data_IF_462169782367
#
_entry.id   IF_462169782367
#
_cell.length_a   1.000
_cell.length_b   1.000
_cell.length_c   1.000
_cell.angle_alpha   90.00
_cell.angle_beta   90.00
_cell.angle_gamma   90.00
#
_symmetry.space_group_name_H-M   'P 1'
#
loop_
_entity.id
_entity.type
_entity.pdbx_description
1 polymer ?
#
# COMPACT_ATOMS: atom_id res chain seq x y z
N UNK A 1 1.10 -16.07 -22.83
CA UNK A 1 0.44 -14.91 -23.86
C UNK A 1 1.97 -14.49 -24.62
N UNK A 2 2.02 -13.46 -24.06
CA UNK A 2 3.55 -12.18 -24.36
C UNK A 2 4.68 -13.08 -24.88
N UNK A 3 5.19 -14.34 -24.02
CA UNK A 3 5.95 -15.00 -24.37
C UNK A 3 6.05 -16.43 -24.96
N UNK A 4 5.06 -16.66 -25.34
CA UNK A 4 4.33 -17.71 -25.91
C UNK A 4 3.88 -19.08 -24.87
N UNK A 5 4.54 -18.64 -23.44
CA UNK A 5 4.63 -19.83 -22.05
C UNK A 5 2.94 -20.50 -21.78
N UNK A 6 2.15 -19.55 -22.04
CA UNK A 6 1.10 -20.16 -22.02
C UNK A 6 -0.14 -19.41 -22.97
N UNK A 7 -1.39 -20.09 -23.21
CA UNK A 7 -2.18 -20.07 -24.08
C UNK A 7 -3.29 -19.13 -23.19
N UNK A 8 -4.46 -18.64 -24.34
CA UNK A 8 -5.48 -18.39 -23.85
C UNK A 8 -6.34 -19.16 -22.30
N UNK A 9 -6.63 -20.27 -22.78
CA UNK A 9 -7.34 -21.24 -21.84
C UNK A 9 -6.53 -21.30 -20.56
N UNK A 10 -5.06 -21.64 -20.50
CA UNK A 10 -3.99 -21.57 -19.27
C UNK A 10 -4.06 -20.18 -18.55
N UNK A 11 -4.54 -19.12 -19.40
CA UNK A 11 -4.33 -17.50 -18.67
C UNK A 11 -5.42 -17.65 -17.76
N UNK A 12 -6.99 -18.14 -18.43
CA UNK A 12 -8.18 -18.23 -17.77
C UNK A 12 -8.06 -18.93 -16.79
N UNK A 13 -7.87 -20.51 -16.51
CA UNK A 13 -7.62 -21.05 -15.81
C UNK A 13 -7.11 -20.42 -14.51
N UNK A 14 -5.54 -19.65 -15.04
CA UNK A 14 -4.86 -19.36 -13.74
C UNK A 14 -5.89 -18.12 -13.14
N UNK A 15 -6.50 -17.39 -14.09
CA UNK A 15 -7.16 -16.00 -13.55
C UNK A 15 -8.29 -16.26 -12.71
N UNK A 16 -9.07 -17.60 -13.17
CA UNK A 16 -10.32 -18.45 -12.40
C UNK A 16 -9.76 -18.48 -10.67
N UNK A 17 -8.62 -19.14 -10.60
CA UNK A 17 -8.24 -20.06 -9.82
C UNK A 17 -7.56 -18.80 -8.67
N UNK A 18 -7.07 -17.80 -9.10
CA UNK A 18 -6.78 -16.93 -8.42
C UNK A 18 -7.93 -16.13 -7.60
N UNK A 19 -9.22 -16.56 -7.46
CA UNK A 19 -10.49 -15.75 -6.66
C UNK A 19 -11.34 -16.89 -6.72
N UNK A 20 -10.73 -17.70 -5.86
CA UNK A 20 -11.14 -19.00 -5.29
C UNK A 20 -12.91 -18.72 -3.93
N UNK A 21 -12.98 -17.18 -3.25
CA UNK A 21 -14.12 -16.97 -2.58
C UNK A 21 -14.32 -15.76 -2.33
N UNK A 22 -15.39 -15.47 -2.11
CA UNK A 22 -15.89 -14.46 -1.84
C UNK A 22 -14.90 -13.26 -0.68
N UNK A 23 -14.99 -11.56 -0.77
CA UNK A 23 -14.35 -11.30 -0.59
C UNK A 23 -13.31 -10.12 -1.57
N UNK A 24 -12.29 -9.21 -1.38
CA UNK A 24 -11.86 -8.55 -2.22
C UNK A 24 -10.64 -9.34 -2.74
N UNK A 25 -9.79 -8.88 -3.47
CA UNK A 25 -8.15 -8.88 -3.86
C UNK A 25 -7.48 -9.41 -2.50
N UNK A 26 -6.76 -10.85 -2.69
CA UNK A 26 -6.25 -10.90 -1.40
C UNK A 26 -4.50 -11.05 -1.81
N UNK A 27 -4.72 -9.69 -2.53
CA UNK A 27 -2.60 -9.38 -2.42
C UNK A 27 -3.05 -8.28 -1.57
N UNK A 28 -2.10 -7.56 -1.40
CA UNK A 28 -1.37 -6.08 -0.63
C UNK A 28 -1.89 -5.11 -1.42
N UNK A 29 -2.70 -5.31 -2.40
CA UNK A 29 -3.80 -4.15 -3.61
C UNK A 29 -4.59 -3.18 -2.68
N UNK A 30 -5.06 -2.28 -3.46
CA UNK A 30 -5.50 -1.14 -2.91
C UNK A 30 -6.77 -1.49 -1.67
N UNK A 31 -7.78 -2.45 -1.85
CA UNK A 31 -8.71 -3.06 -0.82
C UNK A 31 -7.62 -3.46 0.26
N UNK A 32 -6.92 -4.39 0.59
CA UNK A 32 -6.15 -4.34 1.33
C UNK A 32 -5.53 -3.46 2.09
N UNK A 33 -4.42 -2.81 1.56
CA UNK A 33 -4.10 -1.57 2.05
C UNK A 33 -4.61 -0.39 2.97
N UNK A 34 -6.10 0.08 2.07
CA UNK A 34 -7.03 0.96 2.50
C UNK A 34 -7.78 0.32 3.76
N UNK A 35 -8.18 -0.79 3.70
CA UNK A 35 -8.96 -1.34 4.95
C UNK A 35 -7.69 -1.44 6.13
N UNK A 36 -6.48 -1.67 5.84
CA UNK A 36 -4.94 -2.03 6.67
C UNK A 36 -4.63 -0.02 7.21
N UNK A 37 -4.94 0.83 6.65
CA UNK A 37 -4.84 2.16 6.89
C UNK A 37 -6.07 2.71 7.43
N UNK A 38 -7.21 2.11 7.36
CA UNK A 38 -8.46 2.26 8.29
C UNK A 38 -8.19 2.07 9.51
N UNK A 39 -7.71 1.32 9.98
CA UNK A 39 -7.20 0.16 10.95
C UNK A 39 -6.31 1.16 11.74
N UNK A 40 -5.06 1.71 11.03
CA UNK A 40 -3.53 2.28 11.48
C UNK A 40 -4.16 3.82 11.78
N UNK A 41 -5.40 4.46 10.91
CA UNK A 41 -5.69 5.60 11.13
C UNK A 41 -6.76 5.49 12.80
N UNK A 42 -7.01 4.34 13.48
CA UNK A 42 -7.95 4.11 14.11
C UNK A 42 -9.42 3.87 13.95
N UNK A 43 -9.49 3.82 13.01
CA UNK A 43 -11.46 3.83 12.47
C UNK A 43 -11.56 2.39 12.61
N UNK A 44 -11.22 1.57 12.38
CA UNK A 44 -11.75 -0.14 12.57
C UNK A 44 -11.16 -0.41 13.94
N UNK A 45 -11.96 -1.57 14.73
CA UNK A 45 -11.53 -2.44 15.66
C UNK A 45 -9.98 -2.89 15.26
N UNK A 46 -9.15 -3.29 15.99
CA UNK A 46 -7.98 -4.25 15.98
C UNK A 46 -7.98 -5.15 15.33
N UNK A 47 -7.22 -5.37 14.69
CA UNK A 47 -7.47 -7.02 13.42
C UNK A 47 -8.59 -7.28 12.61
N UNK A 48 -9.44 -5.90 12.23
CA UNK A 48 -10.78 -6.01 11.31
C UNK A 48 -10.17 -5.94 10.16
N UNK A 49 -8.87 -5.27 9.67
CA UNK A 49 -8.74 -5.12 8.20
C UNK A 49 -8.39 -6.16 7.37
N UNK A 50 -7.92 -7.60 8.02
CA UNK A 50 -7.12 -8.33 7.47
C UNK A 50 -7.95 -9.67 7.87
N UNK A 51 -8.59 -9.95 8.57
CA UNK A 51 -9.40 -11.25 8.75
C UNK A 51 -10.85 -11.54 7.15
N UNK A 52 -9.41 -13.07 6.79
CA UNK A 52 -10.51 -13.13 5.36
C UNK A 52 -12.08 -12.69 5.28
N UNK A 53 -12.75 -13.23 4.30
CA UNK A 53 -14.06 -13.01 4.33
C UNK A 53 -14.67 -14.03 5.11
N UNK A 54 -14.45 -15.06 4.27
CA UNK A 54 -15.31 -15.99 4.79
C UNK A 54 -14.91 -16.79 6.01
N UNK A 55 -13.58 -16.41 6.72
CA UNK A 55 -14.04 -16.84 8.16
C UNK A 55 -14.99 -16.38 9.21
N UNK A 56 -15.01 -17.24 10.11
CA UNK A 56 -16.39 -16.89 11.02
C UNK A 56 -16.40 -15.65 12.03
N UNK A 57 -14.05 -15.68 12.19
CA UNK A 57 -14.12 -13.82 12.54
C UNK A 57 -14.37 -12.80 12.20
N UNK A 58 -14.85 -12.92 10.50
CA UNK A 58 -15.36 -11.51 9.75
C UNK A 58 -16.89 -11.34 10.54
N UNK A 59 -17.78 -12.40 10.75
CA UNK A 59 -18.66 -12.45 11.81
C UNK A 59 -18.72 -11.71 12.84
N UNK A 60 -17.89 -12.33 13.49
CA UNK A 60 -17.99 -12.09 15.37
C UNK A 60 -17.28 -10.74 14.86
N UNK A 61 -16.34 -9.87 14.09
CA UNK A 61 -15.92 -8.82 14.26
C UNK A 61 -17.00 -7.65 13.78
N UNK A 62 -17.90 -8.15 12.76
CA UNK A 62 -19.10 -7.39 12.60
C UNK A 62 -20.39 -6.85 13.64
N UNK A 63 -20.23 -8.00 14.14
CA UNK A 63 -21.29 -7.92 15.39
C UNK A 63 -20.77 -7.04 16.74
N UNK A 64 -19.52 -7.52 16.78
CA UNK A 64 -18.35 -6.18 18.04
C UNK A 64 -18.40 -5.33 17.37
N UNK A 65 -18.40 -5.24 16.05
CA UNK A 65 -18.91 -3.48 15.73
C UNK A 65 -19.73 -2.80 15.64
N UNK A 66 -21.11 -3.60 15.72
CA UNK A 66 -22.40 -2.74 15.65
C UNK A 66 -22.69 -2.99 17.64
N UNK A 67 -21.63 -3.38 18.21
CA UNK A 67 -21.83 -3.24 19.67
C UNK A 67 -21.34 -2.31 19.71
N UNK A 68 -19.90 -1.86 19.45
CA UNK A 68 -18.75 -0.52 19.22
C UNK A 68 -19.67 0.38 18.94
N UNK A 69 -20.41 0.56 17.56
CA UNK A 69 -20.61 1.69 17.57
C UNK A 69 -21.64 2.63 18.53
N UNK A 70 -22.86 1.79 18.86
CA UNK A 70 -23.63 2.39 20.12
C UNK A 70 -23.21 3.09 21.17
N UNK A 71 -21.68 2.31 21.81
CA UNK A 71 -20.94 2.79 22.93
C UNK A 71 -20.27 4.05 22.19
N UNK A 72 -19.31 4.82 21.27
CA UNK A 72 -19.18 5.26 20.56
C UNK A 72 -20.00 6.80 20.16
N UNK A 73 -21.97 6.52 20.37
CA UNK A 73 -22.62 7.37 20.23
C UNK A 73 -23.04 7.94 21.79
N UNK A 74 -22.91 7.16 22.76
CA UNK A 74 -22.96 7.22 23.96
C UNK A 74 -21.98 8.34 24.06
N UNK A 75 -20.38 7.86 23.73
CA UNK A 75 -19.33 8.88 24.31
C UNK A 75 -19.36 10.01 23.84
N UNK A 76 -19.92 10.09 22.46
CA UNK A 76 -19.66 10.87 21.31
C UNK A 76 -18.57 11.29 20.84
N UNK A 77 -18.02 9.80 20.13
CA UNK A 77 -16.23 9.44 19.71
C UNK A 77 -16.67 9.98 18.33
N UNK A 78 -16.12 10.91 17.94
CA UNK A 78 -16.61 11.55 16.78
C UNK A 78 -15.21 11.36 15.65
N UNK A 79 -15.27 10.53 14.87
CA UNK A 79 -13.91 10.93 13.55
C UNK A 79 -13.18 12.01 13.64
N UNK A 80 -13.36 13.15 14.18
CA UNK A 80 -12.58 14.41 14.28
C UNK A 80 -11.79 14.30 15.48
N UNK A 81 -12.37 13.22 16.40
CA UNK A 81 -11.36 13.31 17.94
C UNK A 81 -10.62 11.79 17.87
N UNK A 82 -10.51 11.09 16.48
CA UNK A 82 -9.74 9.76 16.32
C UNK A 82 -8.15 10.60 15.01
N UNK A 83 -9.04 10.62 13.68
CA UNK A 83 -8.44 11.59 12.91
C UNK A 83 -7.55 12.81 13.05
N UNK A 84 -6.52 12.61 13.51
CA UNK A 84 -5.66 13.54 13.50
C UNK A 84 -4.37 13.72 12.59
N UNK A 85 -3.50 14.66 12.60
CA UNK A 85 -2.54 14.73 11.89
C UNK A 85 -1.46 13.35 12.44
N UNK A 86 -1.33 13.12 13.39
CA UNK A 86 -0.33 12.09 13.95
C UNK A 86 -1.38 10.61 13.84
N UNK A 87 -2.55 10.59 13.62
CA UNK A 87 -3.16 9.50 13.26
C UNK A 87 -2.73 9.09 11.67
N UNK A 88 -2.78 10.47 10.48
CA UNK A 88 -2.19 10.19 9.51
C UNK A 88 -0.88 9.70 9.19
N UNK A 89 0.20 10.13 9.92
CA UNK A 89 1.29 9.98 9.59
C UNK A 89 1.87 8.15 10.46
N UNK A 90 0.57 7.78 10.94
CA UNK A 90 1.02 6.82 11.69
C UNK A 90 -0.12 5.63 10.67
N UNK A 91 -0.43 6.13 9.63
CA UNK A 91 -1.09 5.96 8.42
C UNK A 91 -0.13 5.44 7.44
N UNK A 92 0.90 6.65 7.34
CA UNK A 92 1.89 6.63 6.10
C UNK A 92 2.42 5.83 6.81
N UNK A 93 3.01 5.50 7.97
CA UNK A 93 4.18 4.42 8.52
C UNK A 93 3.83 2.87 8.09
N UNK A 94 2.48 2.83 8.40
CA UNK A 94 1.89 1.46 8.28
C UNK A 94 2.16 1.42 6.53
N UNK A 95 1.54 2.17 5.91
CA UNK A 95 1.24 1.90 4.46
C UNK A 95 3.04 1.96 3.77
N UNK A 96 3.87 2.36 4.11
CA UNK A 96 5.54 1.95 4.14
C UNK A 96 5.37 0.65 4.20
N UNK A 97 5.53 0.42 5.93
CA UNK A 97 5.99 -1.00 6.50
C UNK A 97 4.59 -2.46 5.36
N UNK A 98 3.89 -1.71 4.73
CA UNK A 98 3.29 -3.28 4.26
C UNK A 98 3.92 -3.00 3.01
N UNK A 99 4.47 -1.74 2.21
CA UNK A 99 4.32 -2.04 0.55
C UNK A 99 3.15 -2.04 -0.06
N UNK A 100 2.20 -0.56 0.43
CA UNK A 100 0.87 -0.52 0.22
C UNK A 100 0.67 -0.05 -1.06
N UNK A 101 -0.10 -0.05 -2.07
CA UNK A 101 -0.91 0.34 -2.82
C UNK A 101 -0.72 2.15 -3.49
N UNK A 102 -0.06 2.31 -4.70
CA UNK A 102 -0.20 4.05 -4.92
C UNK A 102 -1.19 4.31 -5.09
N UNK A 103 -2.29 3.99 -4.99
CA UNK A 103 -4.04 4.71 -4.61
C UNK A 103 -3.94 5.26 -3.28
N UNK A 104 -3.07 4.96 -2.28
CA UNK A 104 -3.07 4.95 -0.60
C UNK A 104 -2.99 6.57 -0.89
N UNK A 105 -2.41 6.91 -1.38
CA UNK A 105 -2.06 8.43 -1.25
C UNK A 105 -3.00 9.63 -1.43
N UNK A 106 -3.21 9.37 -2.59
CA UNK A 106 -4.79 10.33 -3.23
C UNK A 106 -6.31 9.84 -2.43
N UNK A 107 -6.13 8.50 -2.06
CA UNK A 107 -7.59 8.77 -0.84
C UNK A 107 -7.17 8.85 0.54
N UNK A 108 -5.74 9.42 1.19
CA UNK A 108 -5.83 9.55 2.38
C UNK A 108 -5.60 10.89 2.28
N UNK A 109 -5.02 11.73 1.47
CA UNK A 109 -4.85 12.89 1.04
C UNK A 109 -6.49 13.52 1.02
N UNK A 110 -7.44 12.62 0.37
CA UNK A 110 -8.62 13.25 0.28
C UNK A 110 -9.36 13.10 1.47
N UNK A 111 -9.31 12.06 2.59
CA UNK A 111 -9.99 12.22 3.69
C UNK A 111 -9.41 13.18 4.62
N UNK A 112 -8.07 13.49 4.23
CA UNK A 112 -7.68 14.72 5.64
C UNK A 112 -8.51 16.18 5.08
N UNK A 113 -8.25 16.67 3.77
CA UNK A 113 -8.85 17.29 3.49
C UNK A 113 -10.23 17.67 4.12
N UNK A 114 -11.22 16.58 3.94
CA UNK A 114 -12.53 16.17 4.59
C UNK A 114 -12.72 16.58 6.13
N UNK A 115 -11.03 16.08 6.79
CA UNK A 115 -11.22 16.47 8.30
C UNK A 115 -10.66 18.05 8.85
N UNK A 116 -10.24 18.44 7.35
CA UNK A 116 -9.77 20.41 7.43
C UNK A 116 -8.62 19.65 8.48
N UNK A 117 -7.70 18.61 7.60
CA UNK A 117 -6.10 18.48 8.22
C UNK A 117 -5.49 18.36 6.81
N UNK A 118 -4.09 19.37 6.73
CA UNK A 118 -3.24 19.58 5.56
C UNK A 118 -2.13 18.12 5.36
N UNK A 119 -2.76 17.61 4.23
CA UNK A 119 -1.77 15.99 4.13
C UNK A 119 -1.88 16.72 2.79
N UNK A 120 0.03 16.18 1.99
CA UNK A 120 0.45 16.31 0.69
C UNK A 120 0.95 15.26 0.95
N UNK A 121 1.72 15.60 -0.84
CA UNK A 121 2.22 13.76 -0.89
C UNK A 121 3.92 14.19 -0.43
N UNK A 122 4.52 15.60 -0.05
CA UNK A 122 5.41 15.61 0.59
C UNK A 122 5.46 14.55 2.30
N UNK A 123 4.59 14.72 2.56
CA UNK A 123 4.38 13.94 4.15
C UNK A 123 4.60 12.45 4.10
N UNK A 124 4.16 12.07 2.94
CA UNK A 124 4.54 10.80 2.40
C UNK A 124 6.03 10.46 1.95
N UNK A 125 6.56 10.98 1.41
CA UNK A 125 8.16 10.95 1.38
C UNK A 125 8.66 10.70 3.07
N UNK A 126 8.29 12.08 3.55
CA UNK A 126 8.72 13.05 5.14
C UNK A 126 8.72 11.68 5.66
N UNK A 127 7.51 11.07 6.14
CA UNK A 127 7.05 9.79 7.31
C UNK A 127 7.42 8.84 6.82
N UNK A 128 7.34 8.43 5.36
CA UNK A 128 6.95 6.87 4.59
C UNK A 128 8.63 6.62 4.18
N UNK A 129 9.21 7.42 3.77
CA UNK A 129 10.37 6.76 2.64
C UNK A 129 11.78 5.87 3.75
N UNK A 130 11.96 6.63 4.75
CA UNK A 130 12.60 5.65 5.55
C UNK A 130 12.27 4.16 5.94
N UNK A 131 11.18 4.29 5.66
CA UNK A 131 9.88 2.68 6.71
C UNK A 131 10.45 1.72 6.00
N UNK A 132 11.11 0.76 6.29
CA UNK A 132 11.53 0.01 5.62
C UNK A 132 9.81 -1.21 5.29
N UNK A 133 9.94 -2.57 4.01
CA UNK A 133 9.08 -2.86 3.88
C UNK A 133 9.12 -4.56 4.84
N UNK A 134 8.38 -4.67 5.36
CA UNK A 134 8.47 -5.65 6.88
C UNK A 134 6.88 -6.80 6.37
N UNK A 135 6.08 -6.38 6.03
CA UNK A 135 4.98 -7.36 5.43
C UNK A 135 5.63 -8.53 3.94
N UNK A 136 5.35 -9.63 4.14
CA UNK A 136 6.23 -10.29 2.77
C UNK A 136 4.68 -10.89 2.25
N UNK A 137 4.06 -9.85 1.70
CA UNK A 137 2.63 -10.25 0.58
C UNK A 137 2.90 -9.41 -0.57
N UNK A 138 2.31 -10.15 -1.23
CA UNK A 138 2.61 -9.79 -3.10
C UNK A 138 1.67 -8.53 -2.83
N UNK A 139 1.86 -7.57 -3.76
CA UNK A 139 3.40 -8.04 -4.86
C UNK A 139 4.72 -7.78 -4.69
N UNK A 140 4.83 -7.58 -3.62
CA UNK A 140 5.92 -6.88 -2.98
C UNK A 140 7.00 -8.28 -2.38
N UNK A 141 6.05 -9.12 -1.78
CA UNK A 141 6.41 -10.72 -1.29
C UNK A 141 6.07 -11.51 -2.07
N UNK A 142 6.19 -12.87 -1.10
CA UNK A 142 5.80 -14.42 -1.56
C UNK A 142 4.01 -14.42 -0.74
N UNK A 143 3.89 -14.24 -0.08
CA UNK A 143 2.21 -14.39 0.94
C UNK A 143 1.29 -13.81 0.56
N UNK A 144 -0.11 -14.12 0.53
CA UNK A 144 -1.43 -13.82 0.43
C UNK A 144 -2.13 -13.16 2.00
N UNK A 145 -3.12 -12.24 1.63
CA UNK A 145 -3.89 -11.91 2.83
C UNK A 145 -4.31 -12.79 3.94
N UNK A 146 -4.23 -13.74 3.73
CA UNK A 146 -4.94 -14.60 4.89
C UNK A 146 -3.33 -15.31 5.60
N UNK A 147 -1.93 -14.91 5.23
CA UNK A 147 -0.98 -15.49 5.55
C UNK A 147 -0.67 -13.85 6.55
N UNK A 148 -1.04 -12.96 6.01
CA UNK A 148 -0.91 -11.51 6.59
C UNK A 148 -1.65 -11.36 7.75
N UNK A 149 -3.01 -11.87 7.92
CA UNK A 149 -3.92 -11.98 9.14
C UNK A 149 -3.40 -12.77 10.21
N UNK A 150 -3.43 -14.44 9.72
CA UNK A 150 -2.17 -15.11 10.35
C UNK A 150 -1.54 -15.29 11.33
N UNK A 151 -0.50 -14.40 10.66
CA UNK A 151 0.74 -13.80 11.24
C UNK A 151 0.14 -12.63 12.47
N UNK A 152 -0.80 -12.11 12.54
CA UNK A 152 -1.18 -11.04 13.19
C UNK A 152 -1.83 -9.62 12.91
N UNK A 153 -1.67 -9.48 11.98
CA UNK A 153 -1.98 -8.50 10.61
C UNK A 153 -1.47 -7.11 10.96
N UNK A 154 -2.55 -5.99 10.93
CA UNK A 154 -2.46 -4.69 11.39
C UNK A 154 -1.71 -4.64 12.79
N UNK A 155 -1.78 -4.91 13.38
CA UNK A 155 -1.58 -4.77 15.25
C UNK A 155 -0.07 -5.44 15.18
N UNK A 156 0.21 -6.49 14.68
CA UNK A 156 1.04 -7.15 14.39
C UNK A 156 2.33 -5.76 13.63
N UNK A 157 2.16 -5.16 12.65
CA UNK A 157 3.10 -4.22 12.14
C UNK A 157 3.16 -3.03 12.83
N UNK A 158 2.25 -2.36 13.74
CA UNK A 158 2.17 -1.79 14.97
C UNK A 158 3.00 -1.97 16.01
N UNK A 159 2.97 -3.09 16.28
CA UNK A 159 3.99 -3.37 16.79
C UNK A 159 5.48 -3.33 16.88
N UNK A 160 5.99 -3.72 15.36
CA UNK A 160 6.81 -3.08 15.06
C UNK A 160 8.14 -2.25 14.85
N UNK A 161 6.41 -0.83 14.23
CA UNK A 161 6.46 0.56 14.29
C UNK A 161 6.93 0.80 15.90
N UNK A 162 6.22 0.37 16.88
CA UNK A 162 5.96 0.82 18.10
C UNK A 162 7.36 0.30 18.64
N UNK A 163 8.05 -0.72 18.33
CA UNK A 163 9.52 -0.94 18.76
C UNK A 163 10.54 -0.69 18.11
N UNK A 164 10.66 0.19 16.95
CA UNK A 164 11.14 1.17 16.05
C UNK A 164 11.37 2.64 16.44
N UNK A 165 10.56 3.09 17.39
CA UNK A 165 9.44 4.84 17.95
C UNK A 165 9.44 5.56 16.96
N UNK A 166 8.74 5.07 15.82
CA UNK A 166 8.41 5.59 15.10
C UNK A 166 6.49 5.80 14.88
N UNK A 167 6.08 5.19 15.71
CA UNK A 167 4.96 5.06 15.54
C UNK A 167 4.42 6.57 17.22
N UNK A 168 3.19 7.27 16.40
CA UNK A 168 2.35 8.30 17.44
C UNK A 168 1.59 7.18 18.58
N UNK A 169 1.84 7.01 19.47
CA UNK A 169 1.52 5.81 20.32
C UNK A 169 0.16 6.41 21.31
N UNK A 170 0.30 7.48 21.31
CA UNK A 170 -1.06 8.43 21.90
C UNK A 170 -2.11 8.42 21.16
N UNK A 171 -2.15 8.11 20.09
CA UNK A 171 -3.36 8.21 18.91
C UNK A 171 -4.70 7.54 19.00
N UNK A 172 -6.00 8.31 19.71
CA UNK A 172 -7.11 7.22 20.13
C UNK A 172 -7.43 6.86 18.66
N UNK A 173 -8.36 5.77 19.30
CA UNK A 173 -8.72 4.49 18.03
C UNK A 173 -10.47 3.95 18.33
N UNK A 174 -10.98 3.63 17.62
CA UNK A 174 -12.76 3.66 17.99
C UNK A 174 -12.64 1.97 18.52
N UNK A 175 -11.67 1.43 19.17
CA UNK A 175 -11.71 0.32 20.05
C UNK A 175 -11.99 1.44 22.22
N UNK A 176 -11.53 2.10 22.10
CA UNK A 176 -11.24 2.82 23.10
C UNK A 176 -9.71 3.00 23.77
N UNK A 177 -9.05 1.89 22.94
CA UNK A 177 -7.50 2.02 23.60
C UNK A 177 -6.51 2.87 22.78
N UNK A 178 -5.57 2.96 23.10
CA UNK A 178 -4.78 4.05 21.82
C UNK A 178 -4.35 3.20 21.17
N UNK A 179 -3.40 3.76 19.90
CA UNK A 179 -2.85 2.77 18.68
C UNK A 179 -1.27 2.46 20.04
N UNK A 180 -0.94 2.46 20.35
CA UNK A 180 0.11 2.59 21.27
C UNK A 180 0.24 0.83 22.15
N UNK A 181 -1.48 0.99 22.97
CA UNK A 181 -2.03 0.03 23.81
C UNK A 181 -2.52 -1.10 22.94
N UNK A 182 -2.54 -0.98 21.50
CA UNK A 182 -3.21 -2.10 20.76
C UNK A 182 -1.62 -2.66 20.35
N UNK A 183 -0.39 -1.81 19.88
CA UNK A 183 1.05 -2.33 19.77
C UNK A 183 1.30 -3.34 20.59
N UNK A 184 1.25 -2.87 21.88
CA UNK A 184 1.89 -3.62 22.66
C UNK A 184 2.50 -4.12 22.92
N UNK A 185 1.56 -5.83 22.82
CA UNK A 185 1.30 -6.77 23.03
C UNK A 185 0.87 -7.52 21.60
N UNK A 186 0.85 -7.02 20.77
CA UNK A 186 0.37 -7.71 19.07
C UNK A 186 1.94 -8.17 18.62
N UNK A 187 2.09 -8.98 19.10
CA UNK A 187 3.30 -9.93 18.67
C UNK A 187 2.96 -10.78 17.27
N UNK A 188 4.23 -10.56 16.19
CA UNK A 188 3.71 -11.25 15.04
C UNK A 188 3.85 -12.63 15.62
N UNK A 189 3.08 -13.65 14.87
CA UNK A 189 2.77 -15.13 15.44
C UNK A 189 3.98 -16.16 14.09
N UNK A 190 4.13 -15.43 13.15
CA UNK A 190 4.98 -15.71 12.12
C UNK A 190 5.92 -14.50 11.29
N UNK A 191 7.04 -15.16 11.76
CA UNK A 191 8.64 -13.62 10.93
C UNK A 191 8.42 -14.01 10.08
N UNK A 192 8.31 -15.31 9.26
CA UNK A 192 8.41 -15.32 7.72
C UNK A 192 7.49 -14.19 7.12
N UNK A 193 6.30 -13.98 7.05
CA UNK A 193 5.23 -12.92 7.02
C UNK A 193 5.44 -11.70 7.54
N UNK A 194 5.86 -11.45 8.82
CA UNK A 194 5.95 -9.92 9.03
C UNK A 194 7.33 -10.06 9.95
N UNK A 195 7.97 -9.55 9.03
CA UNK A 195 9.84 -9.22 9.62
C UNK A 195 9.97 -8.01 10.75
N UNK A 196 10.69 -8.51 11.37
CA UNK A 196 10.81 -7.69 12.78
C UNK A 196 11.41 -6.23 11.83
N UNK A 197 11.69 -5.25 12.25
CA UNK A 197 11.73 -4.02 12.07
C UNK A 197 13.44 -4.08 11.36
N UNK A 198 14.32 -4.44 12.45
CA UNK A 198 15.67 -4.50 12.38
C UNK A 198 16.24 -5.48 11.10
N UNK A 199 15.56 -6.37 10.94
CA UNK A 199 15.91 -7.21 9.88
C UNK A 199 14.80 -7.51 8.50
N UNK A 200 14.35 -6.58 8.22
CA UNK A 200 13.29 -5.99 6.85
C UNK A 200 13.48 -6.92 6.03
N UNK A 201 12.18 -7.10 4.77
CA UNK A 201 12.28 -7.76 3.67
C UNK A 201 13.49 -6.44 2.81
N UNK A 202 12.67 -5.45 2.60
CA UNK A 202 13.74 -4.87 2.09
C UNK A 202 13.64 -3.23 3.02
N UNK A 203 14.52 -2.51 2.78
CA UNK A 203 15.48 -1.05 3.48
C UNK A 203 14.41 0.05 2.10
N UNK A 204 13.86 1.11 2.84
CA UNK A 204 13.45 1.74 2.47
C UNK A 204 12.48 1.59 0.78
N UNK A 205 11.43 1.32 1.71
CA UNK A 205 10.12 0.69 0.60
C UNK A 205 8.85 1.41 0.88
N UNK A 206 8.78 3.04 1.05
CA UNK A 206 8.41 4.01 1.42
C UNK A 206 8.27 4.82 -0.17
N UNK A 207 7.23 5.57 -0.33
CA UNK A 207 6.90 5.77 -1.66
C UNK A 207 8.07 7.35 -1.76
N UNK A 208 9.14 7.47 -2.67
CA UNK A 208 9.49 8.57 -3.27
C UNK A 208 8.47 9.58 -3.89
N UNK A 209 9.08 11.03 -3.28
CA UNK A 209 8.13 12.28 -4.41
C UNK A 209 9.10 12.55 -5.62
N UNK A 210 8.71 12.59 -7.04
CA UNK A 210 9.30 13.51 -7.91
C UNK A 210 8.70 14.28 -8.02
N UNK A 211 9.09 15.68 -8.65
CA UNK A 211 8.83 16.47 -8.92
C UNK A 211 9.74 17.40 -10.53
N UNK A 212 9.16 18.17 -11.14
CA UNK A 212 10.04 18.40 -12.44
C UNK A 212 9.69 19.13 -13.21
N UNK A 213 10.08 19.49 -14.88
CA UNK A 213 9.36 19.96 -15.43
C UNK A 213 8.03 19.48 -16.53
N UNK A 214 7.93 18.07 -16.26
CA UNK A 214 6.79 17.58 -16.66
C UNK A 214 5.92 17.41 -15.83
N UNK A 215 5.75 17.78 -14.64
CA UNK A 215 4.96 17.59 -13.56
C UNK A 215 5.03 18.11 -12.07
N UNK A 216 4.43 18.77 -11.30
CA UNK A 216 4.39 19.50 -10.17
C UNK A 216 4.77 18.39 -8.84
N UNK A 217 3.99 17.05 -9.06
CA UNK A 217 4.33 16.03 -8.31
C UNK A 217 4.00 14.32 -8.69
N UNK A 218 4.62 13.65 -8.43
CA UNK A 218 4.61 12.07 -8.85
C UNK A 218 5.10 11.70 -8.01
N UNK A 219 4.84 10.05 -7.85
CA UNK A 219 5.14 9.51 -6.74
C UNK A 219 5.59 7.85 -7.26
N UNK A 220 7.09 7.05 -6.84
CA UNK A 220 7.11 5.86 -7.19
C UNK A 220 7.15 4.91 -6.00
N UNK A 221 6.79 4.00 -6.57
CA UNK A 221 6.60 2.91 -5.56
C UNK A 221 7.81 2.32 -5.30
N UNK A 222 8.69 2.29 -4.37
CA UNK A 222 9.91 1.72 -3.91
C UNK A 222 10.15 0.10 -3.66
N UNK A 223 8.98 -0.12 -2.72
CA UNK A 223 8.89 -1.77 -2.15
C UNK A 223 8.86 -2.73 -3.53
N UNK A 224 8.39 -2.02 -4.04
CA UNK A 224 8.27 -3.57 -5.73
C UNK A 224 9.63 -2.80 -6.75
N UNK A 225 10.34 -2.29 -6.16
CA UNK A 225 11.85 -2.07 -7.06
C UNK A 225 13.11 -2.88 -6.87
N UNK A 226 12.83 -3.95 -7.92
CA UNK A 226 13.59 -5.75 -7.99
C UNK A 226 15.41 -4.93 -8.16
N UNK A 227 15.99 -5.84 -7.30
CA UNK A 227 17.24 -5.51 -7.07
C UNK A 227 17.92 -5.53 -8.62
N UNK A 228 17.52 -6.61 -9.77
CA UNK A 228 17.54 -6.27 -11.53
C UNK A 228 17.38 -5.11 -11.83
N UNK A 229 16.22 -3.99 -11.51
CA UNK A 229 16.16 -3.28 -12.17
C UNK A 229 17.25 -1.79 -11.48
N UNK A 230 17.81 -2.25 -9.86
CA UNK A 230 18.54 -0.96 -9.45
C UNK A 230 20.01 -1.25 -10.13
N UNK A 231 20.19 -2.61 -10.33
CA UNK A 231 21.75 -2.80 -10.83
C UNK A 231 21.66 -2.27 -12.35
N UNK A 232 20.89 -2.16 -13.09
CA UNK A 232 20.56 -2.08 -14.49
C UNK A 232 20.36 -0.32 -14.70
N UNK A 233 19.70 0.04 -13.77
CA UNK A 233 19.22 1.44 -13.88
C UNK A 233 19.73 2.38 -12.22
N UNK A 234 19.91 2.18 -11.79
CA UNK A 234 20.02 2.89 -10.24
C UNK A 234 21.96 2.77 -9.71
N UNK A 235 22.63 1.86 -10.40
CA UNK A 235 23.89 1.61 -9.74
C UNK A 235 25.10 1.78 -10.68
N UNK A 236 24.52 3.70 -11.29
CA UNK A 236 26.23 4.11 -12.10
C UNK A 236 27.14 4.60 -10.90
N UNK A 237 28.02 4.03 -10.74
CA UNK A 237 29.29 4.92 -9.87
C UNK A 237 29.77 6.52 -9.98
N UNK A 238 28.71 6.51 -10.86
CA UNK A 238 29.22 8.32 -11.31
C UNK A 238 28.00 8.80 -11.28
N UNK A 239 26.32 8.44 -10.95
CA UNK A 239 25.63 8.90 -10.62
C UNK A 239 24.36 7.66 -10.10
N UNK A 240 24.48 7.49 -8.82
CA UNK A 240 24.01 6.71 -8.08
C UNK A 240 22.24 7.09 -7.65
N UNK A 241 21.39 6.04 -8.10
CA UNK A 241 20.14 6.60 -7.92
C UNK A 241 19.58 7.24 -9.00
N UNK A 242 20.29 7.36 -10.31
CA UNK A 242 19.97 7.60 -11.81
C UNK A 242 19.85 7.14 -12.81
N UNK A 243 19.15 7.94 -13.71
CA UNK A 243 19.37 7.51 -15.08
C UNK A 243 18.58 8.29 -15.80
N UNK A 244 19.14 8.10 -17.46
CA UNK A 244 18.35 8.90 -18.25
C UNK A 244 17.63 7.13 -19.48
N UNK A 245 16.66 8.26 -20.17
CA UNK A 245 15.82 6.81 -20.85
C UNK A 245 15.48 7.69 -21.97
N UNK A 246 15.42 7.49 -23.02
CA UNK A 246 14.46 7.43 -24.01
C UNK A 246 12.92 7.41 -23.97
N UNK A 247 11.95 8.23 -23.93
CA UNK A 247 10.78 7.83 -23.87
C UNK A 247 10.17 7.74 -25.30
N UNK A 248 8.98 6.63 -24.71
CA UNK A 248 8.46 6.48 -25.40
C UNK A 248 7.19 6.27 -25.45
N UNK A 249 6.29 7.55 -25.75
CA UNK A 249 4.87 7.78 -25.71
C UNK A 249 3.92 7.23 -26.15
N UNK A 250 2.79 6.79 -25.80
CA UNK A 250 1.48 6.45 -25.93
C UNK A 250 0.47 7.36 -25.57
N UNK A 251 -0.71 7.66 -26.63
CA UNK A 251 -1.85 8.38 -26.36
C UNK A 251 -3.08 7.28 -25.48
N UNK A 252 -2.86 7.35 -24.13
CA UNK A 252 -3.99 6.05 -23.42
C UNK A 252 -3.73 4.88 -23.54
N UNK A 253 -4.21 4.33 -22.81
CA UNK A 253 -4.54 2.49 -23.15
C UNK A 253 -4.33 1.85 -24.45
N UNK A 254 -5.02 2.13 -25.04
CA UNK A 254 -5.58 1.77 -26.51
C UNK A 254 -4.76 1.90 -27.71
N UNK A 255 -3.85 3.14 -27.62
CA UNK A 255 -2.56 3.19 -27.87
C UNK A 255 -1.33 2.79 -27.67
N UNK A 256 -1.70 2.42 -26.43
CA UNK A 256 0.11 1.79 -25.47
C UNK A 256 -0.79 -0.26 -26.67
N UNK A 257 -1.79 -0.47 -26.36
CA UNK A 257 -1.76 -1.71 -27.10
C UNK A 257 -1.80 -1.97 -28.40
N UNK A 258 -2.03 -0.97 -29.15
CA UNK A 258 -1.77 -1.26 -30.49
C UNK A 258 -0.21 -1.05 -31.16
N UNK A 259 0.26 0.07 -29.97
CA UNK A 259 1.58 0.07 -30.40
C UNK A 259 2.81 -0.69 -30.05
N UNK A 260 2.92 -1.18 -28.92
CA UNK A 260 3.89 -1.97 -27.70
C UNK A 260 4.63 -2.44 -29.09
N UNK A 261 4.04 -3.68 -29.53
CA UNK A 261 4.67 -4.60 -30.22
C UNK A 261 5.03 -4.09 -31.50
N UNK A 262 5.05 -2.73 -31.86
CA UNK A 262 5.47 -2.17 -33.68
C UNK A 262 7.34 -2.30 -33.61
N UNK A 263 7.52 -3.04 -34.02
CA UNK A 263 9.33 -2.95 -34.35
C UNK A 263 9.60 -1.61 -35.04
N UNK A 264 8.70 -0.48 -35.60
CA UNK A 264 9.41 0.72 -35.74
C UNK A 264 9.41 1.69 -34.67
N UNK A 265 8.81 1.90 -33.40
CA UNK A 265 9.67 1.92 -32.02
C UNK A 265 10.78 1.76 -31.25
N UNK A 266 11.10 0.78 -32.19
CA UNK A 266 12.12 0.60 -31.53
C UNK A 266 13.03 0.38 -30.34
N UNK A 267 12.07 -0.49 -29.49
CA UNK A 267 12.35 -0.11 -28.03
C UNK A 267 13.00 -1.03 -27.68
N UNK A 268 13.87 -0.32 -26.31
CA UNK A 268 15.53 -1.32 -25.87
C UNK A 268 15.61 -1.25 -24.62
N UNK A 269 16.62 -1.69 -23.67
CA UNK A 269 16.58 -1.42 -22.10
C UNK A 269 16.72 0.20 -21.74
N UNK A 270 17.19 0.95 -22.87
CA UNK A 270 17.41 2.25 -21.98
C UNK A 270 15.87 3.32 -22.41
N UNK A 271 14.88 2.59 -22.50
CA UNK A 271 13.55 3.47 -22.99
C UNK A 271 13.14 3.35 -21.52
N UNK A 272 11.81 4.37 -21.50
CA UNK A 272 11.11 4.86 -20.64
C UNK A 272 9.43 4.85 -21.30
N UNK A 273 8.63 3.72 -20.90
CA UNK A 273 7.00 4.03 -21.47
C UNK A 273 6.90 4.61 -20.60
N UNK A 274 6.17 5.75 -21.61
CA UNK A 274 4.58 7.00 -21.02
C UNK A 274 3.75 6.84 -21.43
N UNK A 275 2.79 7.19 -20.59
CA UNK A 275 1.49 7.01 -21.17
C UNK A 275 0.63 7.99 -20.58
N UNK A 276 0.03 8.90 -21.22
CA UNK A 276 -0.63 9.89 -21.07
C UNK A 276 -1.91 10.09 -21.33
N UNK A 277 -2.43 11.20 -21.02
CA UNK A 277 -4.42 11.04 -21.14
C UNK A 277 -4.66 10.32 -20.41
N UNK A 278 -4.02 9.20 -19.36
CA UNK A 278 -4.61 8.38 -18.38
C UNK A 278 -5.53 9.04 -16.94
N UNK A 279 -5.30 10.46 -16.64
CA UNK A 279 -5.35 11.30 -15.61
C UNK A 279 -7.11 11.49 -15.18
N UNK A 280 -7.49 12.33 -13.91
CA UNK A 280 -8.52 12.02 -13.43
C UNK A 280 -9.65 13.13 -14.66
N UNK A 281 -9.04 13.66 -15.28
CA UNK A 281 -9.80 14.44 -16.68
C UNK A 281 -9.85 13.77 -17.88
N UNK A 282 -7.88 13.18 -17.86
CA UNK A 282 -7.83 13.34 -19.87
C UNK A 282 -8.39 11.46 -19.85
N UNK A 283 -9.10 10.70 -18.98
CA UNK A 283 -9.03 9.42 -19.30
C UNK A 283 -10.68 9.15 -19.51
N UNK A 284 -12.14 9.43 -18.54
CA UNK A 284 -11.27 10.57 -17.05
C UNK A 284 -11.92 9.36 -15.97
N UNK A 285 -11.55 10.05 -14.64
CA UNK A 285 -11.54 8.86 -13.43
C UNK A 285 -10.55 8.31 -13.35
N UNK A 286 -8.83 8.65 -13.58
CA UNK A 286 -7.73 7.76 -13.53
C UNK A 286 -7.96 6.82 -13.62
N UNK A 287 -7.51 5.80 -15.28
CA UNK A 287 -7.26 4.80 -15.44
C UNK A 287 -5.95 3.97 -15.05
#
# INVERSE_FOLDING_TARGET
LATGEIDYEGFMEMTTSASPSVGHCNTMGTALSMNALAEALGMSLPTCASIPAPYRERGQMAYMTGKRICEMVLEDLRPSKIMTKQSFENAIAVASALGASSNCPPHLIAIARHMGIELSLEDWQRVGENIPLIVNCMPAGKYLGEGFHRAGGVPAVLHELQKAGVLHEDCASVSGKTIGEIAKNAKTSNADVIFPYEQPLKHGAGFIVLSGNFFDSAIMKMSVVGEAFKKTYLSDPNNENSFEARAIVFEGPEDYHARINDPALNIDEHCILVIRGAGTVGYPGSA
#
